data_IF_884556662908
#
_entry.id   IF_884556662908
#
_cell.length_a   1.000
_cell.length_b   1.000
_cell.length_c   1.000
_cell.angle_alpha   90.00
_cell.angle_beta   90.00
_cell.angle_gamma   90.00
#
_symmetry.space_group_name_H-M   'P 1'
#
loop_
_entity.id
_entity.type
_entity.pdbx_description
1 polymer ?
#
# COMPACT_ATOMS: atom_id res chain seq x y z
N UNK A 1 11.21 -20.79 -8.57
CA UNK A 1 11.80 -20.93 -8.13
C UNK A 1 11.93 -20.56 -7.48
N UNK A 2 11.83 -20.47 -7.23
CA UNK A 2 12.39 -20.73 -6.34
C UNK A 2 12.48 -20.11 -6.18
N UNK A 3 12.37 -20.17 -7.26
CA UNK A 3 12.88 -20.02 -6.77
C UNK A 3 12.47 -19.15 -5.94
N UNK A 4 11.73 -19.46 -6.68
CA UNK A 4 11.62 -19.12 -5.93
C UNK A 4 11.58 -19.25 -5.20
N UNK A 5 11.65 -19.88 -4.62
CA UNK A 5 11.82 -20.05 -3.59
C UNK A 5 12.57 -19.94 -2.84
N UNK A 6 12.91 -20.45 -3.27
CA UNK A 6 13.63 -20.37 -2.79
C UNK A 6 14.17 -19.89 -3.05
N UNK A 7 14.04 -19.72 -3.84
CA UNK A 7 13.31 -18.97 -3.47
C UNK A 7 11.55 -17.85 -3.20
N UNK A 8 11.05 -19.09 -3.11
CA UNK A 8 9.41 -18.90 -2.01
C UNK A 8 9.98 -18.98 -1.29
N UNK A 9 11.02 -19.38 -0.83
CA UNK A 9 11.21 -19.35 0.52
C UNK A 9 11.69 -17.85 1.39
N UNK A 10 12.29 -17.33 0.74
CA UNK A 10 12.75 -16.20 0.83
C UNK A 10 11.46 -15.13 1.00
N UNK A 11 10.71 -15.02 0.64
CA UNK A 11 9.23 -14.26 0.09
C UNK A 11 8.58 -14.96 1.37
N UNK A 12 8.85 -16.02 2.34
CA UNK A 12 7.53 -16.74 3.16
C UNK A 12 8.72 -15.76 4.35
N UNK A 13 9.80 -15.46 4.52
CA UNK A 13 10.60 -15.28 5.72
C UNK A 13 10.37 -13.57 5.82
N UNK A 14 9.62 -13.18 4.43
CA UNK A 14 9.05 -11.60 4.89
C UNK A 14 7.89 -11.40 5.78
N UNK A 15 8.34 -10.35 6.29
CA UNK A 15 6.98 -10.12 7.25
C UNK A 15 6.01 -9.01 6.50
N UNK A 16 4.60 -9.73 6.63
CA UNK A 16 3.34 -8.61 5.68
C UNK A 16 3.28 -7.10 6.08
N UNK A 17 3.64 -6.36 5.51
CA UNK A 17 3.54 -4.84 6.15
C UNK A 17 2.39 -4.10 5.60
N UNK A 18 1.47 -3.08 6.39
CA UNK A 18 0.37 -2.45 5.56
C UNK A 18 0.72 -0.83 5.47
N UNK A 19 0.84 -0.38 4.65
CA UNK A 19 1.47 1.05 4.21
C UNK A 19 0.37 2.05 4.31
N UNK A 20 -0.41 2.72 5.23
CA UNK A 20 -1.36 3.42 4.86
C UNK A 20 -1.25 5.09 5.13
N UNK A 21 -2.02 5.85 3.91
CA UNK A 21 -1.71 7.17 4.21
C UNK A 21 -3.36 7.54 4.44
N UNK A 22 -3.57 8.09 5.79
CA UNK A 22 -4.60 8.37 6.22
C UNK A 22 -5.84 9.50 6.02
N UNK A 23 -4.91 10.60 5.30
CA UNK A 23 -5.32 11.59 4.62
C UNK A 23 -6.40 12.51 5.69
N UNK A 24 -6.22 12.42 6.69
CA UNK A 24 -6.44 13.04 8.21
C UNK A 24 -7.83 12.39 8.79
N UNK A 25 -7.76 10.90 8.41
CA UNK A 25 -8.26 9.82 8.90
C UNK A 25 -8.08 8.75 9.88
N UNK A 26 -8.21 9.84 10.96
CA UNK A 26 -7.28 9.50 12.40
C UNK A 26 -7.42 7.71 13.12
N UNK A 27 -9.35 7.94 12.73
CA UNK A 27 -9.87 7.01 13.75
C UNK A 27 -9.83 5.80 12.81
N UNK A 28 -10.20 6.04 11.46
CA UNK A 28 -9.83 4.81 10.34
C UNK A 28 -8.60 4.45 10.36
N UNK A 29 -7.53 5.12 10.42
CA UNK A 29 -5.89 5.00 10.58
C UNK A 29 -5.73 3.56 11.95
N UNK A 30 -6.37 4.24 12.91
CA UNK A 30 -6.16 3.33 14.55
C UNK A 30 -6.59 2.19 13.67
N UNK A 31 -7.64 2.18 13.28
CA UNK A 31 -8.83 0.70 13.03
C UNK A 31 -7.82 -0.15 11.68
N UNK A 32 -7.08 0.45 11.00
CA UNK A 32 -6.65 -0.48 10.40
C UNK A 32 -4.79 -1.12 10.68
N UNK A 33 -4.73 0.31 11.83
CA UNK A 33 -3.41 -0.66 12.23
C UNK A 33 -3.71 -1.86 13.53
N UNK A 34 -4.89 -1.67 14.03
CA UNK A 34 -5.54 -2.69 14.60
C UNK A 34 -5.77 -3.83 14.04
N UNK A 35 -5.57 -4.11 12.71
CA UNK A 35 -6.18 -4.85 11.87
C UNK A 35 -4.58 -5.84 11.44
N UNK A 36 -3.85 -5.05 10.86
CA UNK A 36 -2.06 -5.37 10.79
C UNK A 36 -1.78 -6.32 11.91
N UNK A 37 -2.02 -5.90 13.15
CA UNK A 37 -1.72 -6.51 14.57
C UNK A 37 -2.38 -7.52 14.56
N UNK A 38 -3.73 -8.08 14.34
CA UNK A 38 -4.35 -9.23 13.93
C UNK A 38 -3.87 -10.41 13.20
N UNK A 39 -3.16 -9.93 11.98
CA UNK A 39 -3.19 -10.48 11.04
C UNK A 39 -1.46 -10.91 10.98
N UNK A 40 -0.46 -9.92 11.95
CA UNK A 40 0.66 -10.44 12.10
C UNK A 40 1.23 -9.75 11.83
N UNK A 41 0.84 -8.16 10.74
CA UNK A 41 1.75 -7.43 9.79
C UNK A 41 1.81 -6.09 10.70
N UNK A 42 3.49 -5.89 10.38
CA UNK A 42 3.65 -4.29 10.11
C UNK A 42 2.75 -3.35 9.81
N UNK A 43 2.94 -2.13 10.76
CA UNK A 43 1.70 -0.99 10.06
C UNK A 43 2.49 0.15 9.94
N UNK A 44 3.09 0.63 8.63
CA UNK A 44 3.77 1.83 8.45
C UNK A 44 2.25 2.88 8.60
N UNK A 45 2.66 3.86 8.95
CA UNK A 45 1.94 5.30 8.91
C UNK A 45 2.49 6.35 7.52
N UNK A 46 1.92 6.31 6.23
CA UNK A 46 2.69 7.37 5.39
C UNK A 46 2.11 8.71 5.66
N UNK A 47 3.40 10.10 5.91
CA UNK A 47 2.87 10.97 6.13
C UNK A 47 3.07 11.94 4.28
N UNK A 48 2.28 13.12 4.54
CA UNK A 48 2.43 13.61 3.41
C UNK A 48 3.60 13.97 2.44
N UNK A 49 4.94 14.05 3.50
CA UNK A 49 6.21 14.38 3.15
C UNK A 49 6.68 12.78 2.63
N UNK A 50 6.09 12.23 2.76
CA UNK A 50 6.28 10.58 2.47
C UNK A 50 5.74 10.30 1.07
N UNK A 51 4.88 10.88 0.50
CA UNK A 51 4.36 10.93 -1.02
C UNK A 51 5.23 10.99 -2.29
N UNK A 52 6.42 12.21 -1.73
CA UNK A 52 7.05 12.09 -2.51
C UNK A 52 8.34 10.52 -2.88
N UNK A 53 8.21 9.47 -1.44
CA UNK A 53 9.04 8.60 -1.81
C UNK A 53 8.69 7.73 -2.74
N UNK A 54 9.47 6.88 -3.09
CA UNK A 54 9.29 5.59 -4.08
C UNK A 54 8.58 4.89 -2.94
N UNK A 55 7.45 3.84 -3.24
CA UNK A 55 6.79 2.77 -2.70
C UNK A 55 7.55 1.75 -2.34
N UNK A 56 8.59 1.40 -2.81
CA UNK A 56 9.74 0.28 -2.61
C UNK A 56 10.53 0.96 -1.41
N UNK A 57 10.96 2.53 -1.22
CA UNK A 57 11.59 2.84 -0.30
C UNK A 57 10.95 3.38 1.08
N UNK A 58 9.92 3.54 1.24
CA UNK A 58 8.50 3.25 1.80
C UNK A 58 7.97 1.85 3.02
N UNK A 59 8.14 0.67 1.96
CA UNK A 59 8.11 -0.39 2.09
C UNK A 59 9.42 -1.12 2.92
N UNK A 60 10.12 -0.51 3.02
CA UNK A 60 11.62 -0.62 2.83
C UNK A 60 12.66 -1.87 2.27
N UNK A 61 11.31 -1.87 0.63
CA UNK A 61 12.35 -3.15 -0.24
C UNK A 61 13.95 -2.40 -0.25
N UNK A 62 15.23 -3.75 -0.37
CA UNK A 62 16.12 -3.57 -0.34
C UNK A 62 16.83 -3.08 -1.51
N UNK A 63 17.49 -1.90 -1.23
CA UNK A 63 18.27 -1.44 -2.99
C UNK A 63 17.69 0.06 -3.00
N UNK A 64 15.96 0.19 -2.54
CA UNK A 64 15.65 1.85 -2.71
C UNK A 64 16.06 3.07 -2.04
N UNK A 65 17.03 3.85 -2.41
CA UNK A 65 17.35 5.16 -1.39
C UNK A 65 16.85 5.71 -1.52
N UNK A 66 16.54 7.09 -0.67
CA UNK A 66 15.31 8.12 -0.40
C UNK A 66 15.92 9.00 -2.09
N UNK A 67 14.41 8.81 -2.07
CA UNK A 67 14.62 9.85 -3.72
C UNK A 67 14.64 11.64 -3.19
N UNK A 68 15.13 11.99 -4.18
CA UNK A 68 15.70 13.41 -4.15
C UNK A 68 14.16 14.15 -5.32
N UNK A 69 13.88 14.72 -4.57
CA UNK A 69 12.41 15.75 -5.40
C UNK A 69 13.34 16.95 -6.24
N UNK A 70 13.16 16.83 -7.29
CA UNK A 70 13.38 18.24 -7.86
C UNK A 70 12.65 19.15 -8.09
N UNK A 71 12.74 20.57 -8.10
CA UNK A 71 11.74 21.81 -7.98
C UNK A 71 10.89 21.65 -9.19
N UNK A 72 11.89 20.81 -9.97
CA UNK A 72 10.93 20.54 -11.35
C UNK A 72 9.98 19.48 -11.49
N UNK A 73 9.82 18.73 -10.43
CA UNK A 73 9.18 17.14 -10.30
C UNK A 73 7.26 18.17 -9.89
N UNK A 74 6.65 17.62 -10.82
CA UNK A 74 5.27 18.09 -10.45
C UNK A 74 4.78 16.69 -9.94
N UNK A 75 4.91 17.21 -8.60
CA UNK A 75 4.24 16.73 -7.28
C UNK A 75 2.57 16.42 -7.44
N UNK A 76 1.37 15.62 -7.78
CA UNK A 76 0.36 15.79 -7.15
C UNK A 76 -0.37 15.49 -5.83
N UNK A 77 -0.67 16.08 -5.39
CA UNK A 77 -1.32 16.05 -3.46
C UNK A 77 -1.97 14.78 -3.55
N UNK A 78 -2.19 14.27 -2.73
CA UNK A 78 -2.69 12.49 -2.51
C UNK A 78 -4.19 13.72 -1.21
N UNK A 79 -4.84 12.92 -2.28
CA UNK A 79 -6.40 13.63 -1.46
C UNK A 79 -7.22 12.71 -1.12
N UNK A 80 -6.91 11.56 -0.81
CA UNK A 80 -7.80 10.50 -0.60
C UNK A 80 -6.93 9.23 0.30
N UNK A 81 -6.92 8.76 1.05
CA UNK A 81 -6.75 7.64 1.78
C UNK A 81 -6.19 6.53 0.64
N UNK A 82 -5.27 5.82 1.25
CA UNK A 82 -4.58 4.70 0.62
C UNK A 82 -3.87 3.73 1.09
N UNK A 83 -4.48 2.22 0.87
CA UNK A 83 -3.74 1.30 1.55
C UNK A 83 -2.52 0.44 0.56
N UNK A 84 -1.70 0.19 0.94
CA UNK A 84 -0.98 -0.78 0.16
C UNK A 84 -0.12 -2.02 0.93
N UNK A 85 -0.40 -3.42 0.53
CA UNK A 85 -0.20 -4.45 0.90
C UNK A 85 0.87 -5.15 0.65
N UNK A 86 2.01 -5.11 1.41
CA UNK A 86 3.38 -5.73 0.90
C UNK A 86 3.40 -6.93 1.87
N UNK A 87 3.79 -7.98 0.81
CA UNK A 87 4.42 -9.37 1.08
C UNK A 87 3.43 -9.99 1.98
N UNK A 88 1.77 -9.84 1.04
CA UNK A 88 0.74 -10.80 2.24
C UNK A 88 0.62 -12.33 1.55
N UNK A 89 0.75 -12.91 2.52
CA UNK A 89 0.64 -14.61 1.60
C UNK A 89 -0.70 -14.28 1.66
N UNK A 90 -1.51 -15.10 0.61
CA UNK A 90 -3.31 -15.50 0.15
C UNK A 90 -3.90 -15.50 1.42
N UNK A 91 -3.54 -16.37 2.27
CA UNK A 91 -4.38 -16.23 3.32
C UNK A 91 -4.39 -15.43 4.31
N UNK A 92 -3.37 -14.51 4.44
CA UNK A 92 -3.81 -13.47 5.26
C UNK A 92 -4.11 -12.25 4.39
N UNK A 93 -3.96 -12.11 3.27
CA UNK A 93 -4.76 -11.23 2.38
C UNK A 93 -6.53 -11.66 1.86
N UNK A 94 -6.59 -13.17 2.54
CA UNK A 94 -8.50 -12.75 2.19
C UNK A 94 -8.99 -13.05 3.62
N UNK A 95 -7.93 -13.23 4.75
CA UNK A 95 -8.95 -12.62 6.07
C UNK A 95 -8.73 -11.42 6.00
N UNK A 96 -7.70 -10.65 5.71
CA UNK A 96 -8.27 -9.20 5.46
C UNK A 96 -9.17 -8.70 4.46
N UNK A 97 -9.39 -9.46 3.64
CA UNK A 97 -10.81 -8.86 2.55
C UNK A 97 -11.90 -9.26 3.39
N UNK A 98 -11.97 -10.62 3.60
CA UNK A 98 -12.96 -10.79 4.46
C UNK A 98 -13.67 -9.99 5.90
N UNK A 99 -12.36 -9.31 6.72
CA UNK A 99 -12.88 -8.48 7.99
C UNK A 99 -13.30 -7.18 7.19
N UNK A 100 -13.00 -6.59 5.92
CA UNK A 100 -13.46 -5.46 5.07
C UNK A 100 -14.95 -6.06 4.89
N UNK A 101 -15.29 -7.20 4.18
CA UNK A 101 -16.23 -7.53 3.64
C UNK A 101 -17.46 -7.50 5.23
N UNK A 102 -17.17 -8.26 5.99
CA UNK A 102 -17.98 -7.52 7.61
C UNK A 102 -17.99 -6.43 8.25
N UNK A 103 -17.53 -5.81 8.02
CA UNK A 103 -17.13 -4.44 8.19
C UNK A 103 -16.56 -4.29 9.86
N UNK A 104 -15.65 -5.57 9.79
CA UNK A 104 -14.52 -5.16 10.73
C UNK A 104 -13.18 -4.27 10.88
N UNK A 105 -12.89 -3.71 9.45
CA UNK A 105 -12.16 -3.44 8.74
C UNK A 105 -12.37 -2.03 8.06
N UNK A 106 -12.35 -1.18 8.29
CA UNK A 106 -12.78 -0.49 7.62
C UNK A 106 -12.33 -0.25 5.77
N UNK A 107 -13.43 -0.06 5.20
CA UNK A 107 -13.38 0.01 3.39
C UNK A 107 -12.14 0.87 3.10
N UNK A 108 -11.10 0.46 2.33
CA UNK A 108 -10.02 1.86 1.31
C UNK A 108 -10.18 1.67 0.02
N UNK A 109 -10.84 2.49 -0.93
CA UNK A 109 -11.28 2.63 -2.34
C UNK A 109 -9.74 2.29 -3.00
N UNK A 110 -8.85 3.11 -2.41
CA UNK A 110 -7.46 2.75 -3.04
C UNK A 110 -6.54 1.80 -2.36
N UNK A 111 -6.44 1.24 -3.21
CA UNK A 111 -5.59 -0.19 -2.50
C UNK A 111 -4.96 -0.54 -3.37
N UNK A 112 -3.39 -1.42 -3.18
CA UNK A 112 -2.94 -1.60 -3.90
C UNK A 112 -1.93 -2.48 -3.45
N UNK A 113 -1.18 -3.96 -3.90
CA UNK A 113 -0.66 -4.89 -3.73
C UNK A 113 0.89 -4.60 -4.36
N UNK A 114 1.98 -4.16 -3.26
CA UNK A 114 3.21 -4.00 -3.43
C UNK A 114 3.67 -5.41 -5.45
N UNK A 115 4.06 -4.59 -6.28
CA UNK A 115 4.95 -5.61 -7.14
C UNK A 115 6.14 -4.99 -7.22
N UNK A 116 6.88 -5.54 -8.32
CA UNK A 116 8.20 -5.33 -8.71
C UNK A 116 8.30 -4.08 -9.92
N UNK A 117 6.83 -4.18 -10.63
CA UNK A 117 6.38 -2.77 -11.26
C UNK A 117 6.84 -1.35 -10.24
N UNK A 118 5.40 -1.72 -9.61
CA UNK A 118 4.97 -0.31 -8.96
C UNK A 118 6.05 -0.06 -7.77
N UNK A 119 7.07 -0.86 -7.09
CA UNK A 119 7.70 -0.35 -6.14
C UNK A 119 8.90 0.80 -6.51
N UNK A 120 8.47 0.97 -7.81
CA UNK A 120 9.91 2.05 -8.76
C UNK A 120 8.91 3.13 -8.43
N UNK A 121 7.64 3.53 -8.54
CA UNK A 121 7.10 4.58 -8.70
C UNK A 121 6.95 5.42 -6.86
N UNK A 122 6.78 6.69 -7.27
CA UNK A 122 6.56 7.44 -6.31
C UNK A 122 5.43 7.16 -6.04
N UNK A 123 4.61 7.55 -4.05
CA UNK A 123 3.46 7.11 -3.29
C UNK A 123 2.51 7.70 -4.38
N UNK A 124 2.75 9.12 -4.55
CA UNK A 124 1.93 10.35 -5.59
C UNK A 124 1.60 9.52 -6.52
N UNK A 125 2.72 8.99 -7.32
CA UNK A 125 1.97 8.34 -8.74
C UNK A 125 1.00 6.97 -8.90
N UNK A 126 1.34 6.32 -7.52
CA UNK A 126 0.54 5.35 -7.60
C UNK A 126 -0.52 5.61 -7.34
N UNK A 127 -0.98 6.77 -6.26
CA UNK A 127 -2.58 7.53 -6.05
C UNK A 127 -2.78 7.35 -7.59
N UNK A 128 -2.13 8.08 -7.94
CA UNK A 128 -3.04 8.67 -9.64
C UNK A 128 -3.69 7.70 -10.14
N UNK A 129 -2.42 6.46 -10.66
CA UNK A 129 -2.91 5.43 -11.09
C UNK A 129 -4.01 4.63 -10.63
N UNK A 130 -3.95 4.27 -9.40
CA UNK A 130 -5.53 4.06 -8.92
C UNK A 130 -6.43 4.93 -8.92
N UNK A 131 -6.55 6.20 -8.57
CA UNK A 131 -7.48 7.62 -9.07
C UNK A 131 -7.95 6.70 -10.38
N UNK A 132 -7.30 6.90 -11.25
CA UNK A 132 -7.69 6.98 -12.79
C UNK A 132 -8.32 5.59 -12.78
N UNK A 133 -8.07 4.40 -12.21
CA UNK A 133 -8.70 2.94 -12.47
C UNK A 133 -9.98 3.03 -11.84
N UNK A 134 -9.88 3.49 -10.44
CA UNK A 134 -11.64 3.51 -9.71
C UNK A 134 -12.39 4.50 -10.53
N UNK A 135 -12.07 5.87 -10.96
CA UNK A 135 -12.94 6.92 -12.11
C UNK A 135 -13.09 6.12 -12.96
N UNK A 136 -12.23 5.08 -13.69
CA UNK A 136 -13.01 4.46 -14.64
C UNK A 136 -13.59 3.19 -14.61
N UNK A 137 -13.57 2.63 -13.38
CA UNK A 137 -14.66 1.89 -13.26
C UNK A 137 -15.91 2.41 -12.64
N UNK A 138 -16.17 3.04 -12.25
CA UNK A 138 -17.46 3.91 -12.34
C UNK A 138 -18.10 4.70 -13.83
N UNK A 139 -17.11 5.22 -14.59
CA UNK A 139 -17.42 5.59 -16.03
C UNK A 139 -18.12 4.27 -16.73
N UNK A 140 -17.26 3.26 -16.56
CA UNK A 140 -18.01 1.87 -17.13
C UNK A 140 -18.94 1.25 -16.59
N UNK A 141 -19.39 1.68 -15.44
CA UNK A 141 -20.84 1.31 -15.00
C UNK A 141 -22.17 1.85 -15.64
N UNK A 142 -22.43 2.75 -16.43
CA UNK A 142 -22.72 3.58 -16.93
C UNK A 142 -23.50 3.23 -18.53
#
# INVERSE_FOLDING_TARGET
NLSSIFRGGILLLRKPKILYYSNGQTQKEKAIEKAAKRLGADFISISETDCTQTVGYLAKVKGFPVHKTSILENISAVCQDVMILCYFPNTRLDLLLASIRNSETPAVDLKAILTPQNCFWTFSQLYQELLEEHLSLFSNQE
#
